data_IF_265922842261
#
_entry.id   IF_265922842261
#
_cell.length_a   1.000
_cell.length_b   1.000
_cell.length_c   1.000
_cell.angle_alpha   90.00
_cell.angle_beta   90.00
_cell.angle_gamma   90.00
#
_symmetry.space_group_name_H-M   'P 1'
#
loop_
_entity.id
_entity.type
_entity.pdbx_description
1 polymer ?
#
# COMPACT_ATOMS: atom_id res chain seq x y z
N UNK A 1 -38.65 -5.24 -65.89
CA UNK A 1 -37.92 -5.46 -64.94
C UNK A 1 -37.45 -4.68 -63.87
N UNK A 2 -38.09 -4.90 -62.84
CA UNK A 2 -37.75 -4.12 -61.44
C UNK A 2 -36.70 -4.04 -60.64
N UNK A 3 -35.86 -2.63 -61.05
CA UNK A 3 -34.70 -2.88 -60.14
C UNK A 3 -35.13 -2.40 -58.75
N UNK A 4 -34.56 -3.38 -58.27
CA UNK A 4 -34.39 -3.32 -56.36
C UNK A 4 -33.38 -2.37 -56.17
N UNK A 5 -33.43 -0.84 -55.40
CA UNK A 5 -32.51 -0.13 -55.17
C UNK A 5 -31.67 -0.83 -54.01
N UNK A 6 -30.47 -1.16 -53.85
CA UNK A 6 -29.51 -1.66 -52.83
C UNK A 6 -29.63 -0.54 -51.76
N UNK A 7 -29.61 -0.42 -50.48
CA UNK A 7 -30.11 0.37 -49.44
C UNK A 7 -28.77 0.35 -49.10
N UNK A 8 -28.16 1.56 -49.38
CA UNK A 8 -26.92 1.67 -48.71
C UNK A 8 -26.97 2.55 -47.19
N UNK A 9 -27.94 2.17 -47.10
CA UNK A 9 -28.54 2.07 -45.15
C UNK A 9 -27.56 1.73 -44.23
N UNK A 10 -28.35 -0.02 -45.01
CA UNK A 10 -27.53 -0.95 -44.15
C UNK A 10 -26.31 -1.01 -43.35
N UNK A 11 -24.94 -0.49 -44.55
CA UNK A 11 -23.87 -0.37 -43.99
C UNK A 11 -23.72 0.40 -42.66
N UNK A 12 -24.27 1.87 -42.61
CA UNK A 12 -24.08 2.83 -41.24
C UNK A 12 -24.80 2.49 -40.37
N UNK A 13 -25.88 1.43 -40.34
CA UNK A 13 -26.54 1.09 -39.17
C UNK A 13 -25.55 0.23 -38.79
N UNK A 14 -24.89 -1.24 -38.97
CA UNK A 14 -24.35 -2.75 -39.20
C UNK A 14 -23.00 -1.82 -38.52
N UNK A 15 -22.07 -0.38 -38.95
CA UNK A 15 -21.12 0.10 -37.75
C UNK A 15 -21.34 0.95 -36.73
N UNK A 16 -22.71 1.48 -37.04
CA UNK A 16 -23.17 2.07 -35.69
C UNK A 16 -23.59 0.69 -34.61
N UNK A 17 -24.40 -0.22 -35.05
CA UNK A 17 -24.36 -1.37 -34.02
C UNK A 17 -22.79 -1.75 -32.95
N UNK A 18 -21.50 -1.96 -34.39
CA UNK A 18 -20.63 -2.50 -33.51
C UNK A 18 -19.93 -1.67 -33.01
N UNK A 19 -20.17 -0.10 -33.10
CA UNK A 19 -19.07 0.93 -32.27
C UNK A 19 -19.90 0.69 -31.13
N UNK A 20 -21.56 0.88 -31.19
CA UNK A 20 -21.89 1.27 -29.86
C UNK A 20 -21.83 -0.25 -28.67
N UNK A 21 -21.71 -1.50 -29.87
CA UNK A 21 -21.51 -2.60 -29.06
C UNK A 21 -19.75 -2.24 -28.12
N UNK A 22 -18.73 -1.73 -28.97
CA UNK A 22 -17.47 -1.86 -28.46
C UNK A 22 -17.60 -0.70 -27.22
N UNK A 23 -17.95 0.46 -27.58
CA UNK A 23 -18.39 1.55 -26.56
C UNK A 23 -18.92 0.92 -25.03
N UNK A 24 -20.31 0.13 -25.29
CA UNK A 24 -20.69 -0.39 -24.30
C UNK A 24 -19.77 -1.45 -23.15
N UNK A 25 -19.03 -2.25 -23.82
CA UNK A 25 -18.22 -3.32 -23.31
C UNK A 25 -16.63 -2.53 -22.66
N UNK A 26 -16.21 -1.55 -23.41
CA UNK A 26 -15.19 -0.48 -23.14
C UNK A 26 -15.78 -0.24 -21.68
N UNK A 27 -17.10 0.66 -21.81
CA UNK A 27 -17.78 0.99 -20.58
C UNK A 27 -17.37 0.02 -19.38
N UNK A 28 -18.09 -0.80 -19.90
CA UNK A 28 -18.54 -2.21 -18.46
C UNK A 28 -17.00 -3.02 -18.25
N UNK A 29 -15.76 -2.91 -19.15
CA UNK A 29 -14.96 -3.30 -18.71
C UNK A 29 -13.85 -2.00 -17.68
N UNK A 30 -14.53 -1.00 -17.80
CA UNK A 30 -13.43 -0.07 -17.27
C UNK A 30 -14.20 0.42 -15.63
N UNK A 31 -15.63 0.32 -15.94
CA UNK A 31 -16.25 0.13 -14.55
C UNK A 31 -16.34 -1.14 -13.45
N UNK A 32 -16.06 -2.31 -14.47
CA UNK A 32 -15.64 -3.39 -13.32
C UNK A 32 -14.05 -3.51 -12.46
N UNK A 33 -13.48 -2.58 -13.46
CA UNK A 33 -11.67 -2.74 -13.55
C UNK A 33 -11.68 -1.24 -12.53
N UNK A 34 -12.42 -1.01 -12.40
CA UNK A 34 -12.18 0.42 -11.33
C UNK A 34 -12.50 -0.23 -10.15
N UNK A 35 -13.86 -1.32 -9.70
CA UNK A 35 -14.52 -1.72 -8.67
C UNK A 35 -13.44 -2.58 -7.77
N UNK A 36 -12.92 -2.99 -8.78
CA UNK A 36 -11.59 -3.71 -8.54
C UNK A 36 -10.08 -3.34 -7.82
N UNK A 37 -9.92 -2.05 -7.90
CA UNK A 37 -8.65 -1.18 -7.92
C UNK A 37 -8.62 -0.58 -6.39
N UNK A 38 -9.72 -0.66 -5.93
CA UNK A 38 -10.25 0.43 -4.51
C UNK A 38 -9.43 -0.39 -3.54
N UNK A 39 -8.34 -1.22 -3.57
CA UNK A 39 -7.62 -0.98 -1.84
C UNK A 39 -7.33 0.00 -1.33
N UNK A 40 -7.82 -0.06 -0.11
CA UNK A 40 -7.20 1.28 1.12
C UNK A 40 -6.62 1.45 1.73
N UNK A 41 -5.40 2.00 1.56
CA UNK A 41 -4.26 2.34 3.00
C UNK A 41 -4.78 2.24 3.99
N UNK A 42 -4.66 1.82 4.80
CA UNK A 42 -5.09 1.67 6.16
C UNK A 42 -3.57 1.27 7.15
N UNK A 43 -3.78 2.18 8.10
CA UNK A 43 -2.62 2.40 9.28
C UNK A 43 -3.59 0.44 10.21
N UNK A 44 -2.85 0.55 11.15
CA UNK A 44 -2.84 -0.78 12.08
C UNK A 44 -3.99 0.04 13.23
N UNK A 45 -3.60 1.27 13.43
CA UNK A 45 -4.62 2.16 14.23
C UNK A 45 -6.00 2.48 13.85
N UNK A 46 -5.95 2.97 12.46
CA UNK A 46 -6.98 3.13 12.16
C UNK A 46 -8.52 1.80 11.76
N UNK A 47 -7.40 0.74 11.26
CA UNK A 47 -8.17 -0.98 10.94
C UNK A 47 -9.07 -0.67 12.58
N UNK A 48 -8.36 -0.22 13.64
CA UNK A 48 -9.00 -0.90 15.07
C UNK A 48 -10.13 0.25 14.90
N UNK A 49 -10.08 1.25 14.93
CA UNK A 49 -10.57 2.29 14.95
C UNK A 49 -12.30 2.44 14.14
N UNK A 50 -12.12 1.59 12.58
CA UNK A 50 -13.19 1.32 11.90
C UNK A 50 -14.41 0.67 11.84
N UNK A 51 -15.96 1.68 11.71
CA UNK A 51 -16.94 0.50 11.40
C UNK A 51 -17.24 -0.73 11.02
N UNK A 52 -17.73 -1.50 11.44
CA UNK A 52 -18.57 -2.38 10.62
C UNK A 52 -17.82 -2.55 9.25
N UNK A 53 -17.92 -1.40 8.32
CA UNK A 53 -17.38 -1.46 6.99
C UNK A 53 -16.09 -2.16 6.74
N UNK A 54 -15.32 -2.44 7.66
CA UNK A 54 -13.85 -2.82 7.90
C UNK A 54 -13.47 -4.06 7.22
N UNK A 55 -15.30 -5.13 7.68
CA UNK A 55 -14.94 -6.85 7.17
C UNK A 55 -15.30 -6.60 5.71
N UNK A 56 -15.97 -6.00 5.08
CA UNK A 56 -16.42 -5.96 3.99
C UNK A 56 -15.27 -5.11 2.62
N UNK A 57 -14.50 -4.96 2.90
CA UNK A 57 -13.16 -3.84 2.32
C UNK A 57 -11.94 -4.81 2.22
N UNK A 58 -11.77 -4.70 0.89
CA UNK A 58 -10.02 -5.11 0.91
C UNK A 58 -9.53 -3.89 0.33
N UNK A 59 -8.57 -4.42 2.08
CA UNK A 59 -7.77 -2.95 2.70
C UNK A 59 -6.23 -3.53 2.30
N UNK A 60 -5.26 -2.92 2.46
CA UNK A 60 -3.54 -3.19 2.43
C UNK A 60 -3.69 -2.41 3.99
N UNK A 61 -1.98 -3.00 4.38
CA UNK A 61 -1.65 -2.84 6.05
C UNK A 61 0.01 -2.66 5.65
N UNK A 62 0.72 -1.88 5.53
CA UNK A 62 1.54 -2.00 6.21
C UNK A 62 2.28 -1.73 7.70
N UNK A 63 3.55 -2.68 7.66
CA UNK A 63 4.04 -2.45 8.92
C UNK A 63 5.28 -2.92 8.64
N UNK A 64 6.19 -3.50 9.91
CA UNK A 64 7.25 -4.26 9.95
C UNK A 64 7.06 -5.61 10.53
N UNK A 65 7.64 -6.75 10.20
CA UNK A 65 7.56 -7.73 10.90
C UNK A 65 8.34 -8.20 11.76
N UNK A 66 7.25 -8.18 13.09
CA UNK A 66 7.55 -8.83 14.47
C UNK A 66 9.06 -9.81 14.07
N UNK A 67 10.23 -9.89 14.79
CA UNK A 67 10.96 -10.67 15.15
C UNK A 67 10.57 -12.29 15.43
N UNK A 68 10.53 -13.17 15.02
CA UNK A 68 10.54 -14.78 15.88
C UNK A 68 8.75 -14.49 15.74
N UNK A 69 7.98 -13.97 14.92
CA UNK A 69 6.73 -14.48 15.00
C UNK A 69 6.17 -15.29 13.69
N UNK A 70 6.76 -15.13 12.72
CA UNK A 70 6.63 -16.02 11.65
C UNK A 70 6.72 -17.73 11.70
N UNK A 71 5.90 -18.16 11.67
CA UNK A 71 5.06 -19.60 11.33
C UNK A 71 4.56 -20.09 10.54
N UNK A 72 5.27 -20.53 9.57
CA UNK A 72 5.17 -21.30 8.23
C UNK A 72 4.38 -22.86 8.15
N UNK A 73 3.40 -22.72 7.70
CA UNK A 73 2.84 -23.87 6.90
C UNK A 73 2.61 -24.65 6.19
N UNK A 74 3.61 -25.14 4.87
CA UNK A 74 2.90 -24.57 3.71
C UNK A 74 3.18 -23.37 3.51
N UNK A 75 2.19 -23.30 2.62
CA UNK A 75 1.56 -21.90 2.06
C UNK A 75 1.17 -20.88 2.92
N UNK A 76 0.50 -21.42 3.68
CA UNK A 76 0.07 -20.65 5.10
C UNK A 76 1.25 -20.21 5.81
N UNK A 77 1.30 -18.86 5.84
CA UNK A 77 2.15 -18.18 6.86
C UNK A 77 1.09 -17.36 7.71
N UNK A 78 1.76 -17.39 9.03
CA UNK A 78 1.23 -16.53 10.26
C UNK A 78 2.13 -15.42 11.00
N UNK A 79 2.07 -14.08 10.58
CA UNK A 79 2.76 -13.29 11.18
C UNK A 79 2.24 -12.73 12.12
N UNK A 80 2.91 -11.32 12.92
CA UNK A 80 2.61 -10.24 13.73
C UNK A 80 3.37 -8.84 12.91
N UNK A 81 2.26 -8.61 12.44
CA UNK A 81 2.71 -6.83 11.80
C UNK A 81 2.83 -5.72 12.61
N UNK A 82 3.48 -4.73 12.97
CA UNK A 82 4.07 -4.18 13.97
C UNK A 82 3.66 -2.27 13.47
N UNK A 83 3.23 -1.59 13.95
CA UNK A 83 3.31 -0.21 12.90
C UNK A 83 3.02 0.86 14.44
N UNK A 84 4.10 1.70 14.75
CA UNK A 84 4.02 2.44 15.64
C UNK A 84 3.41 1.75 17.03
N UNK A 85 3.61 0.87 17.40
CA UNK A 85 3.63 0.12 18.69
C UNK A 85 2.56 -0.80 18.44
N UNK A 86 1.63 -0.82 17.69
CA UNK A 86 0.27 -1.53 17.58
C UNK A 86 0.98 -2.78 16.39
N UNK A 87 0.24 -3.56 16.93
CA UNK A 87 0.39 -4.85 16.67
C UNK A 87 -0.89 -5.70 16.19
N UNK A 88 -0.68 -6.10 14.73
CA UNK A 88 -1.72 -7.01 13.91
C UNK A 88 -1.62 -8.15 13.76
N UNK A 89 -2.32 -9.14 14.07
CA UNK A 89 -1.58 -10.60 13.73
C UNK A 89 -1.93 -10.71 12.01
N UNK A 90 -1.67 -11.23 11.65
CA UNK A 90 -1.78 -11.94 9.98
C UNK A 90 -1.68 -13.33 10.05
N UNK A 91 -2.88 -14.14 8.87
CA UNK A 91 -2.89 -14.85 8.39
C UNK A 91 -2.93 -14.84 6.70
N UNK A 92 -1.77 -15.32 5.96
CA UNK A 92 -1.53 -15.23 4.72
C UNK A 92 -2.07 -16.37 4.11
N UNK A 93 -3.20 -16.72 3.40
CA UNK A 93 -3.46 -17.59 3.05
C UNK A 93 -3.73 -17.34 0.92
N UNK A 94 -2.82 -16.83 0.75
CA UNK A 94 -2.42 -16.65 -0.56
C UNK A 94 -1.91 -17.84 -1.50
N UNK A 95 -1.92 -17.66 -2.91
CA UNK A 95 -1.77 -19.32 -3.66
C UNK A 95 0.00 -18.93 -4.25
N UNK A 96 0.25 -18.08 -4.00
CA UNK A 96 1.64 -18.00 -4.03
C UNK A 96 2.38 -18.06 -2.99
N UNK A 97 3.96 -18.36 -2.97
CA UNK A 97 4.83 -18.34 -2.16
C UNK A 97 4.68 -16.89 -1.82
N UNK A 98 5.17 -16.61 -0.22
CA UNK A 98 5.75 -15.33 0.05
C UNK A 98 7.05 -15.41 -0.50
N UNK A 99 7.09 -13.81 -0.65
CA UNK A 99 8.66 -13.54 -1.46
C UNK A 99 10.10 -13.43 -0.56
N UNK A 100 10.93 -14.01 -1.03
CA UNK A 100 12.37 -14.36 -0.29
C UNK A 100 12.73 -13.31 0.68
N UNK A 101 12.14 -11.77 0.65
CA UNK A 101 12.48 -11.20 1.27
C UNK A 101 11.49 -10.57 2.04
N UNK A 102 10.49 -11.52 2.48
CA UNK A 102 9.81 -11.81 3.57
C UNK A 102 10.46 -12.44 4.67
N UNK A 103 10.99 -11.79 6.20
CA UNK A 103 11.78 -12.08 6.84
C UNK A 103 11.49 -11.15 8.54
N UNK A 104 12.19 -11.89 9.52
CA UNK A 104 11.99 -10.77 10.13
C UNK A 104 12.35 -9.73 10.53
N UNK A 105 11.91 -8.35 10.78
CA UNK A 105 12.34 -6.92 10.62
C UNK A 105 11.97 -6.19 9.24
N UNK A 106 11.57 -7.13 8.20
CA UNK A 106 11.27 -6.77 6.65
C UNK A 106 10.29 -5.59 7.27
N UNK A 107 9.99 -5.20 5.93
CA UNK A 107 8.72 -3.77 5.76
C UNK A 107 7.92 -4.74 4.84
N UNK A 108 6.68 -5.23 5.48
CA UNK A 108 5.95 -5.73 4.65
C UNK A 108 4.85 -5.21 4.46
N UNK A 109 3.85 -4.91 3.38
CA UNK A 109 2.55 -4.76 3.34
C UNK A 109 1.89 -6.29 2.85
N UNK A 110 0.63 -6.40 3.93
CA UNK A 110 -0.67 -7.48 3.45
C UNK A 110 -1.16 -6.37 2.86
N UNK A 111 -2.21 -7.29 1.97
CA UNK A 111 -3.34 -6.87 1.25
C UNK A 111 -4.35 -7.86 1.48
N UNK A 112 -5.62 -8.08 2.05
CA UNK A 112 -6.38 -8.62 2.22
C UNK A 112 -7.86 -7.82 2.96
N UNK A 113 -8.37 -8.87 3.88
CA UNK A 113 -9.45 -8.22 4.36
C UNK A 113 -9.29 -8.56 6.37
N UNK A 114 -9.66 -7.64 7.01
CA UNK A 114 -10.11 -7.92 8.67
C UNK A 114 -11.26 -8.61 8.83
N UNK A 115 -10.50 -9.65 9.34
CA UNK A 115 -11.81 -10.51 10.00
C UNK A 115 -12.24 -10.05 11.77
N UNK A 116 -13.41 -10.75 11.90
CA UNK A 116 -14.01 -10.20 12.93
C UNK A 116 -13.32 -11.42 14.70
N UNK A 117 -12.64 -12.14 14.65
CA UNK A 117 -11.79 -12.60 15.06
C UNK A 117 -10.64 -11.77 15.83
N UNK A 118 -10.45 -10.49 14.72
CA UNK A 118 -9.48 -10.10 15.13
C UNK A 118 -7.73 -10.08 14.27
N UNK A 119 -7.92 -10.82 13.26
CA UNK A 119 -6.50 -10.83 12.62
C UNK A 119 -6.97 -10.44 10.76
N UNK A 120 -5.97 -9.96 10.58
CA UNK A 120 -6.05 -10.20 9.22
C UNK A 120 -5.55 -11.03 8.15
N UNK A 121 -6.56 -11.41 7.34
CA UNK A 121 -6.92 -12.41 6.12
C UNK A 121 -6.01 -11.82 5.31
N UNK A 122 -4.91 -12.47 4.81
CA UNK A 122 -3.88 -11.61 3.51
C UNK A 122 -4.20 -12.57 2.46
N UNK A 123 -4.43 -12.28 1.03
CA UNK A 123 -4.34 -12.86 0.16
C UNK A 123 -3.24 -12.58 -0.85
N UNK A 124 -2.90 -11.44 -0.93
CA UNK A 124 -1.68 -11.03 -1.10
C UNK A 124 -0.65 -10.39 -0.04
N UNK A 125 1.19 -10.82 -0.18
CA UNK A 125 1.93 -10.36 0.50
C UNK A 125 2.88 -9.69 -0.06
N UNK A 126 3.60 -8.47 0.27
CA UNK A 126 4.96 -8.02 -0.85
C UNK A 126 5.77 -7.76 0.52
N UNK A 127 7.13 -7.88 0.78
CA UNK A 127 8.17 -7.11 1.33
C UNK A 127 8.50 -6.98 0.53
N UNK A 128 9.41 -5.42 1.40
CA UNK A 128 11.12 -4.60 1.26
C UNK A 128 11.63 -4.96 2.46
N UNK A 129 13.22 -5.24 1.95
CA UNK A 129 14.22 -5.26 2.31
C UNK A 129 13.90 -3.75 3.17
N UNK A 130 14.14 -3.55 4.48
CA UNK A 130 14.69 -2.70 5.09
C UNK A 130 15.94 -1.76 4.92
N UNK A 131 15.76 -1.00 3.55
CA UNK A 131 16.65 0.04 3.40
C UNK A 131 17.31 0.56 4.48
N UNK A 132 18.93 0.69 4.30
CA UNK A 132 19.41 1.27 5.16
C UNK A 132 19.53 2.61 5.40
N UNK A 133 18.71 3.37 4.06
CA UNK A 133 18.16 4.15 4.43
C UNK A 133 17.31 4.85 4.55
N UNK A 134 16.65 4.47 5.06
CA UNK A 134 15.14 4.83 5.74
C UNK A 134 15.88 6.35 6.41
N UNK A 135 15.24 7.33 6.12
CA UNK A 135 15.68 8.87 6.61
C UNK A 135 15.45 8.87 8.14
N UNK A 136 16.13 9.31 9.65
CA UNK A 136 15.67 9.01 10.44
C UNK A 136 14.46 9.73 10.63
N UNK A 137 13.34 9.42 11.30
CA UNK A 137 12.11 9.85 11.79
C UNK A 137 12.66 11.36 12.53
N UNK A 138 12.53 12.08 11.96
CA UNK A 138 12.31 13.50 11.99
C UNK A 138 11.33 13.80 12.80
N UNK A 139 11.41 13.98 14.02
CA UNK A 139 10.87 13.69 14.97
C UNK A 139 11.84 13.76 16.35
N UNK A 140 12.69 14.90 16.28
CA UNK A 140 13.79 15.40 16.97
C UNK A 140 13.10 16.77 17.36
N UNK A 141 11.95 17.34 18.63
CA UNK A 141 11.67 18.93 18.66
C UNK A 141 13.28 19.48 18.18
N UNK A 142 13.53 20.41 17.61
CA UNK A 142 14.01 21.81 17.43
C UNK A 142 14.61 22.06 18.27
N UNK A 143 15.86 21.88 18.82
CA UNK A 143 16.64 22.56 19.76
C UNK A 143 16.89 23.77 19.20
N UNK A 144 16.88 24.52 20.08
CA UNK A 144 17.23 26.27 19.69
C UNK A 144 18.59 26.65 19.56
N UNK A 145 18.50 27.38 18.17
CA UNK A 145 20.06 27.30 17.82
C UNK A 145 20.48 28.25 18.48
N UNK A 146 21.65 28.11 19.17
CA UNK A 146 22.68 28.71 20.37
C UNK A 146 23.25 29.91 19.14
N UNK A 147 22.75 31.27 19.47
CA UNK A 147 23.59 32.76 18.73
C UNK A 147 24.79 32.06 19.04
N UNK A 148 25.63 31.84 17.80
CA UNK A 148 27.23 32.22 17.74
C UNK A 148 27.38 33.13 16.80
N UNK A 149 27.13 34.44 17.96
CA UNK A 149 27.29 36.02 17.26
C UNK A 149 28.38 36.39 18.47
N UNK A 150 29.24 36.08 18.96
CA UNK A 150 29.96 37.13 19.96
C UNK A 150 31.83 36.70 19.57
N UNK A 151 32.48 37.01 18.19
CA UNK A 151 33.87 37.15 17.76
C UNK A 151 33.82 38.59 19.41
N UNK A 152 34.76 38.30 20.17
CA UNK A 152 35.49 39.97 20.81
C UNK A 152 36.78 39.34 20.54
N UNK A 153 37.67 40.15 19.20
CA UNK A 153 38.78 40.59 18.82
C UNK A 153 39.99 41.54 19.60
N UNK A 154 40.46 41.24 20.80
CA UNK A 154 41.40 42.32 21.31
C UNK A 154 41.67 41.52 22.65
N UNK A 155 43.10 40.92 23.19
CA UNK A 155 44.17 41.73 23.62
C UNK A 155 45.18 40.85 23.33
N UNK A 156 46.04 41.21 22.49
CA UNK A 156 47.59 41.17 22.44
C UNK A 156 48.29 41.32 24.13
N UNK A 157 49.65 40.77 24.26
CA UNK A 157 50.86 41.23 24.78
C UNK A 157 50.98 40.75 26.19
N UNK A 158 52.20 40.40 26.26
CA UNK A 158 52.79 39.84 27.32
C UNK A 158 54.08 39.19 27.30
N UNK A 159 54.82 39.07 27.14
CA UNK A 159 56.38 38.48 27.42
C UNK A 159 56.21 39.35 28.01
N UNK A 160 57.83 39.22 29.26
CA UNK A 160 58.39 38.50 29.53
C UNK A 160 59.17 37.92 30.33
N UNK A 161 60.62 37.07 30.55
CA UNK A 161 61.56 36.43 31.11
C UNK A 161 61.12 34.79 31.94
#
# INVERSE_FOLDING_TARGET
>A
MPTVPMSHSNKYVKFGIATTIIVVALGYLAYTGVQQSKSYYVTIKELRGMDNTVYTKRLRVAGNVEPGSIHRTGLHVEFTLVEQGNKLPVVYTGTEAPPDTFKDNAQALAEGSFGRDGVFHASELQAKCASKYAPAQQNAPAAPAKDMSRADPGAATGLPK
#
